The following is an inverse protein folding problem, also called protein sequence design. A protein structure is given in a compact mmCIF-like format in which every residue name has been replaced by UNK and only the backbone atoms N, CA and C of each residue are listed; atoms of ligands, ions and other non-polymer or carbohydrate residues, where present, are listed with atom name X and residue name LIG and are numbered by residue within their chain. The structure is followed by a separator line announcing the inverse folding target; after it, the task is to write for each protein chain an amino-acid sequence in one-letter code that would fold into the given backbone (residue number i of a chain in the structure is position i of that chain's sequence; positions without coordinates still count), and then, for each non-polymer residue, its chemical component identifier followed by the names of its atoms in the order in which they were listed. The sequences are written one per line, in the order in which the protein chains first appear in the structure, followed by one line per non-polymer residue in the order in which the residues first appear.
data_IF_643685754710
#
_entry.id   IF_643685754710
#
_cell.length_a   1.000
_cell.length_b   1.000
_cell.length_c   1.000
_cell.angle_alpha   90.00
_cell.angle_beta   90.00
_cell.angle_gamma   90.00
#
_symmetry.space_group_name_H-M   'P 1'
#
loop_
_entity.id
_entity.type
_entity.pdbx_description
1 polymer ?
#
# COMPACT_ATOMS: atom_id res chain seq x y z
N UNK A 1 5.37 -26.62 -21.96
CA UNK A 1 6.17 -26.17 -23.23
C UNK A 1 6.46 -24.93 -22.94
N UNK A 2 7.19 -24.62 -23.60
CA UNK A 2 7.84 -22.66 -23.16
C UNK A 2 6.72 -22.10 -24.26
N UNK A 3 6.36 -20.82 -23.78
CA UNK A 3 5.14 -20.15 -24.50
C UNK A 3 6.56 -19.11 -25.10
N UNK A 4 6.32 -19.28 -26.58
CA UNK A 4 7.49 -18.14 -27.48
C UNK A 4 6.36 -16.88 -27.41
N UNK A 5 6.72 -15.94 -26.45
CA UNK A 5 5.84 -14.98 -27.01
C UNK A 5 6.61 -13.82 -28.11
N UNK A 6 6.42 -13.59 -28.85
CA UNK A 6 7.10 -12.98 -29.81
C UNK A 6 6.05 -11.36 -30.42
N UNK A 7 6.85 -10.37 -30.35
CA UNK A 7 5.88 -9.26 -30.54
C UNK A 7 6.88 -8.43 -31.41
N UNK A 8 6.43 -8.28 -32.99
CA UNK A 8 6.94 -6.96 -33.66
C UNK A 8 6.11 -6.36 -33.45
N UNK A 9 6.12 -4.98 -32.70
CA UNK A 9 5.93 -3.79 -33.14
C UNK A 9 6.68 -2.79 -34.16
N UNK A 10 6.45 -2.65 -35.27
CA UNK A 10 6.92 -1.62 -36.19
C UNK A 10 6.98 -0.20 -35.66
N UNK A 11 5.88 0.11 -34.86
CA UNK A 11 5.29 1.55 -34.07
C UNK A 11 6.13 1.47 -32.49
N UNK A 12 7.02 2.75 -31.97
CA UNK A 12 6.54 2.80 -30.57
C UNK A 12 5.26 2.43 -29.58
N UNK A 13 5.62 2.21 -28.38
CA UNK A 13 4.23 2.53 -27.45
C UNK A 13 4.03 3.98 -27.74
N UNK A 14 2.54 4.28 -28.02
CA UNK A 14 2.18 5.62 -28.30
C UNK A 14 1.02 5.60 -27.65
N UNK A 15 0.42 6.85 -26.79
CA UNK A 15 -1.24 7.19 -26.30
C UNK A 15 -1.35 7.34 -24.91
N UNK A 16 -2.47 7.04 -24.66
CA UNK A 16 -3.06 7.33 -23.00
C UNK A 16 -3.17 5.76 -22.59
N UNK A 17 -3.18 5.76 -21.88
CA UNK A 17 -3.70 4.88 -20.39
C UNK A 17 -4.05 4.47 -19.16
N UNK A 18 -4.94 4.26 -18.62
CA UNK A 18 -5.45 3.95 -17.69
C UNK A 18 -4.43 2.87 -16.94
N UNK A 19 -4.08 2.87 -16.18
CA UNK A 19 -4.08 1.66 -14.79
C UNK A 19 -4.93 1.12 -13.77
N UNK A 20 -5.00 -0.08 -13.75
CA UNK A 20 -5.95 -0.51 -12.34
C UNK A 20 -5.97 0.56 -10.85
N UNK A 21 -6.90 0.38 -10.14
CA UNK A 21 -7.20 1.30 -9.31
C UNK A 21 -5.95 1.04 -8.35
N UNK A 22 -5.96 2.14 -7.53
CA UNK A 22 -4.73 2.35 -6.25
C UNK A 22 -5.08 1.19 -5.34
N UNK A 23 -4.50 0.08 -5.26
CA UNK A 23 -4.86 -1.37 -3.98
C UNK A 23 -4.87 -0.28 -2.59
N UNK A 24 -3.95 0.78 -2.29
CA UNK A 24 -3.92 0.50 -1.03
C UNK A 24 -4.89 1.62 -0.42
N UNK A 25 -5.10 2.35 -1.49
CA UNK A 25 -6.42 3.17 -1.42
C UNK A 25 -7.80 2.23 -1.47
N UNK A 26 -7.85 1.55 -2.04
CA UNK A 26 -9.14 0.81 -2.12
C UNK A 26 -9.78 -0.24 -1.09
N UNK A 27 -8.37 -0.86 -0.89
CA UNK A 27 -8.55 -1.72 0.82
C UNK A 27 -9.15 -0.73 1.71
N UNK A 28 -8.79 0.49 1.88
CA UNK A 28 -9.12 0.93 3.04
C UNK A 28 -10.33 1.33 3.17
N UNK A 29 -11.03 1.66 1.70
CA UNK A 29 -11.87 2.17 1.19
C UNK A 29 -13.18 1.34 1.65
N UNK A 30 -12.73 -0.07 1.61
CA UNK A 30 -13.45 -1.03 0.79
C UNK A 30 -13.60 -1.54 2.53
N UNK A 31 -12.68 -1.19 3.57
CA UNK A 31 -12.83 -2.21 4.85
C UNK A 31 -13.56 -0.76 5.77
N UNK A 32 -13.52 -0.04 5.82
CA UNK A 32 -14.31 0.93 5.98
C UNK A 32 -16.01 1.05 5.18
N UNK A 33 -16.13 0.39 4.59
CA UNK A 33 -17.58 0.71 3.58
C UNK A 33 -18.06 1.98 2.81
N UNK A 34 -16.98 2.04 2.19
CA UNK A 34 -17.29 3.87 1.99
C UNK A 34 -17.04 3.54 0.32
N UNK A 35 -18.26 4.37 -0.18
CA UNK A 35 -18.05 4.39 -2.15
C UNK A 35 -16.86 4.77 -2.48
N UNK A 36 -16.52 4.01 -4.00
CA UNK A 36 -15.12 4.56 -4.52
C UNK A 36 -16.19 4.70 -5.92
N UNK A 37 -15.31 5.48 -6.89
CA UNK A 37 -15.52 5.37 -8.07
C UNK A 37 -14.85 4.07 -9.06
N UNK A 38 -15.87 3.40 -10.20
CA UNK A 38 -15.66 2.82 -10.88
C UNK A 38 -14.07 2.57 -11.70
N UNK A 39 -13.74 1.26 -11.87
CA UNK A 39 -12.14 1.30 -12.12
C UNK A 39 -11.71 -0.50 -12.22
N UNK A 40 -10.63 -0.56 -12.78
CA UNK A 40 -10.47 -2.28 -13.07
C UNK A 40 -9.71 -2.58 -11.90
N UNK A 41 -9.62 -3.85 -10.74
CA UNK A 41 -9.65 -3.85 -9.57
C UNK A 41 -8.77 -5.14 -9.63
N UNK A 42 -7.86 -5.21 -9.19
CA UNK A 42 -6.78 -6.29 -9.05
C UNK A 42 -7.63 -7.56 -7.92
N UNK A 43 -7.04 -8.45 -7.79
CA UNK A 43 -7.54 -10.02 -6.68
C UNK A 43 -7.31 -9.39 -5.70
N UNK A 44 -6.49 -8.54 -4.72
CA UNK A 44 -6.36 -8.14 -3.30
C UNK A 44 -7.43 -7.39 -3.06
N UNK A 45 -7.72 -6.34 -3.75
CA UNK A 45 -9.21 -5.66 -3.79
C UNK A 45 -10.27 -6.30 -3.80
N UNK A 46 -10.50 -7.48 -4.44
CA UNK A 46 -11.45 -8.13 -4.88
C UNK A 46 -11.73 -8.78 -3.05
N UNK A 47 -10.88 -9.51 -3.33
CA UNK A 47 -10.81 -10.40 -1.65
C UNK A 47 -11.16 -9.53 -0.96
N UNK A 48 -10.82 -8.32 -0.17
CA UNK A 48 -10.73 -7.37 1.04
C UNK A 48 -12.24 -6.89 0.48
N UNK A 49 -12.92 -6.54 -0.01
CA UNK A 49 -14.52 -6.12 -0.66
C UNK A 49 -15.05 -7.62 -0.19
N UNK A 50 -14.91 -8.48 -0.88
CA UNK A 50 -15.43 -9.75 -0.25
C UNK A 50 -15.17 -9.95 1.60
N UNK A 51 -14.54 -10.04 1.94
CA UNK A 51 -14.35 -10.16 3.80
C UNK A 51 -14.96 -8.67 3.78
N UNK A 52 -14.92 -8.06 3.71
CA UNK A 52 -15.48 -6.51 4.63
C UNK A 52 -17.15 -6.67 4.20
N UNK A 53 -17.18 -7.36 2.74
CA UNK A 53 -18.78 -7.10 3.40
C UNK A 53 -19.24 -8.57 3.95
N UNK A 54 -18.82 -9.63 4.20
CA UNK A 54 -19.09 -10.98 4.74
C UNK A 54 -19.21 -10.11 6.62
N UNK A 55 -17.97 -9.76 6.79
CA UNK A 55 -18.49 -8.45 8.10
C UNK A 55 -19.53 -8.04 8.33
N UNK A 56 -19.66 -7.22 7.55
CA UNK A 56 -21.10 -6.18 7.28
C UNK A 56 -22.35 -7.28 7.44
N UNK A 57 -22.18 -8.35 6.78
CA UNK A 57 -23.58 -9.41 6.84
C UNK A 57 -23.96 -9.65 8.23
N UNK A 58 -22.87 -9.60 9.50
CA UNK A 58 -23.68 -9.89 10.77
C UNK A 58 -23.61 -11.69 10.84
N UNK A 59 -22.73 -12.19 10.03
CA UNK A 59 -22.94 -13.49 10.07
C UNK A 59 -21.92 -13.76 11.49
N UNK A 60 -22.45 -15.30 12.14
CA UNK A 60 -21.53 -16.19 13.01
C UNK A 60 -20.37 -16.71 12.10
N UNK A 61 -19.51 -17.06 13.11
CA UNK A 61 -18.11 -17.69 12.44
C UNK A 61 -17.44 -17.30 11.48
N UNK A 62 -17.15 -15.74 11.22
CA UNK A 62 -15.94 -14.97 10.11
C UNK A 62 -15.52 -16.02 9.78
N UNK A 63 -15.00 -16.89 8.35
CA UNK A 63 -13.61 -17.41 7.87
C UNK A 63 -13.97 -16.53 6.69
N UNK A 64 -12.93 -15.52 6.88
CA UNK A 64 -12.34 -14.38 5.61
C UNK A 64 -11.03 -14.71 4.60
N UNK A 65 -11.53 -15.23 3.80
CA UNK A 65 -10.68 -15.62 2.87
C UNK A 65 -9.90 -14.42 2.13
N UNK A 66 -8.34 -13.97 2.31
CA UNK A 66 -7.88 -12.93 2.06
C UNK A 66 -7.01 -13.04 0.78
N UNK A 67 -7.11 -14.10 0.10
CA UNK A 67 -6.18 -14.74 -1.41
C UNK A 67 -4.98 -14.44 -0.87
N UNK A 68 -4.61 -13.77 -1.80
CA UNK A 68 -2.70 -13.83 -1.94
C UNK A 68 -2.43 -12.07 -0.97
N UNK A 69 -3.83 -11.10 -0.38
CA UNK A 69 -3.58 -10.04 0.14
C UNK A 69 -3.19 -9.67 1.63
N UNK A 70 -1.64 -9.37 1.46
CA UNK A 70 -1.03 -9.68 2.60
C UNK A 70 -1.37 -8.00 3.11
N UNK A 71 -1.14 -7.14 2.42
CA UNK A 71 -2.01 -5.72 3.08
C UNK A 71 -3.69 -5.94 3.34
N UNK A 72 -4.21 -6.24 2.90
CA UNK A 72 -6.02 -6.82 2.86
C UNK A 72 -6.16 -7.21 4.67
N UNK A 73 -5.29 -8.45 4.56
CA UNK A 73 -5.21 -9.11 5.70
C UNK A 73 -4.75 -8.57 6.85
N UNK A 74 -3.58 -7.54 6.93
CA UNK A 74 -3.10 -7.19 7.96
C UNK A 74 -4.22 -5.89 8.38
N UNK A 75 -4.22 -4.96 7.80
CA UNK A 75 -5.39 -4.18 7.93
C UNK A 75 -6.82 -4.67 8.86
N UNK A 76 -7.32 -5.62 7.87
CA UNK A 76 -8.76 -6.66 8.38
C UNK A 76 -8.50 -6.67 9.79
N UNK A 77 -7.33 -7.35 9.93
CA UNK A 77 -6.99 -8.20 11.60
C UNK A 77 -7.32 -6.72 12.57
N UNK A 78 -6.40 -5.76 12.52
CA UNK A 78 -7.09 -4.37 12.83
C UNK A 78 -8.24 -4.03 13.56
N UNK A 79 -9.37 -3.54 12.08
CA UNK A 79 -10.43 -3.50 12.32
C UNK A 79 -11.02 -4.64 13.07
N UNK A 80 -11.22 -5.46 12.67
CA UNK A 80 -11.96 -6.91 13.53
C UNK A 80 -11.70 -6.76 15.00
N UNK A 81 -10.39 -6.59 15.45
CA UNK A 81 -9.85 -6.66 16.78
C UNK A 81 -11.06 -5.46 17.44
N UNK A 82 -10.70 -4.53 16.32
CA UNK A 82 -11.58 -3.53 17.12
C UNK A 82 -12.85 -3.02 17.31
N UNK A 83 -13.35 -4.16 16.20
CA UNK A 83 -15.07 -4.61 16.79
C UNK A 83 -14.91 -5.19 17.41
N UNK A 84 -14.51 -6.01 18.22
CA UNK A 84 -14.58 -6.65 19.49
C UNK A 84 -15.21 -7.88 18.76
N UNK A 85 -15.18 -8.89 17.60
CA UNK A 85 -15.73 -10.02 17.10
C UNK A 85 -14.89 -11.20 16.78
N UNK A 86 -15.71 -12.32 16.98
CA UNK A 86 -15.07 -13.24 16.15
C UNK A 86 -14.68 -13.47 14.68
N UNK A 87 -13.34 -13.70 14.81
CA UNK A 87 -12.91 -14.40 13.42
C UNK A 87 -12.08 -14.67 12.90
N UNK A 88 -11.88 -15.78 11.83
CA UNK A 88 -10.33 -16.46 11.30
C UNK A 88 -10.47 -15.40 10.13
N UNK A 89 -8.94 -15.54 9.52
CA UNK A 89 -8.31 -15.01 8.55
C UNK A 89 -7.50 -15.73 7.83
N UNK A 90 -7.94 -16.15 6.23
CA UNK A 90 -7.22 -17.05 5.61
C UNK A 90 -6.87 -16.16 4.64
N UNK A 91 -5.43 -17.20 4.12
CA UNK A 91 -5.22 -16.78 2.39
C UNK A 91 -4.75 -17.87 1.78
N UNK A 92 -4.11 -17.95 0.72
CA UNK A 92 -3.24 -18.75 0.09
C UNK A 92 -2.20 -19.59 0.39
N UNK A 93 -1.90 -20.22 0.03
CA UNK A 93 -0.09 -20.96 0.27
C UNK A 93 0.91 -19.62 0.34
N UNK A 94 0.72 -18.80 -0.37
CA UNK A 94 1.96 -17.85 -0.31
C UNK A 94 1.81 -16.72 0.85
N UNK A 95 0.59 -16.30 1.15
CA UNK A 95 0.34 -15.29 2.37
C UNK A 95 0.54 -16.36 3.97
N UNK A 96 -0.16 -17.36 3.59
CA UNK A 96 0.24 -18.73 4.81
C UNK A 96 1.64 -18.61 5.29
N UNK A 97 2.38 -18.48 4.34
CA UNK A 97 4.07 -18.63 4.98
C UNK A 97 4.35 -17.04 5.28
N UNK A 98 3.57 -16.15 5.52
CA UNK A 98 4.25 -14.45 4.98
C UNK A 98 3.82 -14.16 6.98
N UNK A 99 4.95 -13.59 7.49
CA UNK A 99 5.10 -13.52 9.26
C UNK A 99 3.99 -12.09 9.82
N UNK A 100 3.06 -12.69 10.34
CA UNK A 100 2.11 -11.84 11.13
C UNK A 100 2.30 -11.25 12.65
N UNK A 101 3.18 -11.79 13.13
CA UNK A 101 3.58 -11.37 14.89
C UNK A 101 3.59 -9.73 14.67
N UNK A 102 4.68 -9.51 13.28
CA UNK A 102 4.67 -7.39 13.27
C UNK A 102 3.11 -6.91 13.34
N UNK A 103 2.04 -7.53 13.63
CA UNK A 103 0.92 -6.76 13.69
C UNK A 103 0.25 -7.37 14.88
N UNK A 104 0.71 -8.85 15.30
CA UNK A 104 -0.75 -9.49 16.37
C UNK A 104 0.19 -9.17 17.71
N UNK A 105 1.20 -8.76 17.51
CA UNK A 105 2.13 -8.30 18.67
C UNK A 105 1.64 -7.09 19.35
N UNK A 106 1.68 -5.97 18.66
CA UNK A 106 1.04 -4.61 19.07
C UNK A 106 -0.46 -4.45 19.18
N UNK A 107 -1.83 -5.69 18.26
CA UNK A 107 -2.60 -5.19 18.64
C UNK A 107 -2.89 -6.55 20.13
N UNK A 108 -1.75 -7.05 20.58
CA UNK A 108 -2.05 -7.41 22.07
C UNK A 108 -1.74 -7.30 23.26
N UNK A 109 -0.94 -6.05 22.35
CA UNK A 109 -0.47 -4.55 23.75
C UNK A 109 -1.70 -3.95 23.81
N UNK A 110 -2.48 -4.05 22.64
CA UNK A 110 -3.37 -3.13 22.78
C UNK A 110 -5.06 -3.23 23.35
N UNK A 111 -4.80 -4.78 23.89
CA UNK A 111 -5.95 -5.66 24.17
C UNK A 111 -6.04 -6.72 23.71
N UNK A 112 -6.46 -6.58 22.04
CA UNK A 112 -6.70 -7.68 21.41
C UNK A 112 -6.43 -9.35 21.78
N UNK A 113 -7.20 -10.07 21.63
CA UNK A 113 -6.80 -11.73 21.45
C UNK A 113 -6.58 -12.45 20.33
N UNK A 114 -5.60 -12.54 19.96
CA UNK A 114 -4.98 -13.27 18.55
C UNK A 114 -4.13 -14.22 18.79
N UNK A 115 -4.27 -15.22 17.47
CA UNK A 115 -4.19 -16.22 17.81
C UNK A 115 -3.04 -16.65 17.05
N UNK A 116 -2.11 -17.03 16.60
CA UNK A 116 -1.42 -16.92 15.46
C UNK A 116 -0.32 -18.82 15.18
N UNK A 117 -0.65 -19.38 14.00
CA UNK A 117 0.56 -20.52 14.27
C UNK A 117 1.74 -20.15 13.88
N UNK A 118 2.58 -20.39 14.58
CA UNK A 118 3.75 -20.10 14.32
C UNK A 118 4.14 -18.51 13.90
N UNK A 119 3.38 -17.92 14.11
CA UNK A 119 3.60 -16.40 13.68
C UNK A 119 3.15 -15.90 12.23
N UNK A 120 2.28 -17.19 11.95
CA UNK A 120 1.92 -16.94 10.10
C UNK A 120 0.48 -16.90 10.50
N UNK A 121 -0.57 -16.66 9.33
CA UNK A 121 -1.94 -17.30 9.25
C UNK A 121 -2.07 -18.76 9.54
N UNK A 122 -3.11 -19.19 10.16
CA UNK A 122 -4.34 -18.73 9.80
C UNK A 122 -4.19 -17.37 11.07
N UNK A 123 -5.13 -16.26 10.94
CA UNK A 123 -5.12 -15.42 12.31
C UNK A 123 -6.42 -15.73 13.16
N UNK A 124 -6.13 -16.14 14.07
CA UNK A 124 -7.93 -16.17 14.88
C UNK A 124 -7.30 -15.20 15.97
N UNK A 125 -9.21 -14.69 15.84
CA UNK A 125 -9.12 -13.22 16.84
C UNK A 125 -10.43 -13.66 17.66
N UNK A 126 -10.28 -13.44 18.26
CA UNK A 126 -11.67 -13.66 19.72
C UNK A 126 -12.39 -12.62 20.08
N UNK A 127 -12.81 -12.13 20.62
CA UNK A 127 -13.85 -11.22 21.22
C UNK A 127 -12.91 -10.75 21.93
N UNK A 128 -12.67 -9.34 22.01
CA UNK A 128 -11.73 -8.92 23.31
C UNK A 128 -12.00 -7.49 23.57
N UNK A 129 -11.92 -6.38 24.06
CA UNK A 129 -12.13 -5.21 24.48
C UNK A 129 -10.28 -4.52 24.31
N UNK A 130 -10.29 -3.79 23.08
CA UNK A 130 -9.02 -2.56 23.14
C UNK A 130 -9.38 -1.86 24.28
N UNK A 131 -8.29 -1.31 24.81
CA UNK A 131 -7.72 -0.30 25.80
C UNK A 131 -8.22 0.69 25.13
N UNK A 132 -8.73 1.91 25.81
CA UNK A 132 -9.11 2.83 26.15
C UNK A 132 -8.52 4.12 25.12
N UNK A 133 -7.41 3.83 25.81
CA UNK A 133 -6.29 5.21 25.10
C UNK A 133 -4.71 3.92 24.94
N UNK A 134 -4.06 3.89 23.56
CA UNK A 134 -2.70 3.11 23.33
C UNK A 134 -1.88 4.16 23.10
N UNK A 135 -0.57 3.81 23.41
CA UNK A 135 0.60 4.67 22.76
C UNK A 135 1.70 3.83 21.92
N UNK A 136 1.78 3.74 20.99
CA UNK A 136 3.10 2.94 20.35
C UNK A 136 4.20 3.87 19.59
N UNK A 137 5.24 2.77 20.22
CA UNK A 137 6.23 3.67 18.84
C UNK A 137 6.79 2.68 18.11
N UNK A 138 6.46 2.86 17.04
CA UNK A 138 6.69 1.90 15.64
C UNK A 138 8.31 1.22 15.74
N UNK A 139 8.56 0.43 16.05
CA UNK A 139 10.43 -0.11 16.23
C UNK A 139 10.42 -0.32 14.91
N UNK A 140 9.18 -1.36 13.87
CA UNK A 140 9.75 -1.34 12.67
C UNK A 140 8.83 0.00 11.76
N UNK A 141 9.52 0.24 10.68
CA UNK A 141 9.11 1.53 9.88
C UNK A 141 7.87 0.75 8.69
N UNK A 142 6.49 0.82 9.23
CA UNK A 142 5.86 -0.25 8.51
C UNK A 142 4.74 0.65 8.63
N UNK A 143 4.02 1.10 7.14
CA UNK A 143 2.85 1.78 6.75
C UNK A 143 1.60 0.85 7.41
N UNK A 144 1.46 -0.47 7.06
CA UNK A 144 0.90 -1.64 7.48
C UNK A 144 0.56 -1.88 8.89
N UNK A 145 2.02 -2.08 9.88
CA UNK A 145 1.47 -1.84 11.27
C UNK A 145 0.60 -0.64 11.53
N UNK A 146 1.38 1.00 11.13
CA UNK A 146 0.49 1.52 11.62
C UNK A 146 -0.86 2.02 10.77
N UNK A 147 -0.99 1.42 9.80
CA UNK A 147 -2.67 1.46 9.53
C UNK A 147 -3.48 -0.06 9.86
N UNK A 148 -2.53 -0.42 10.61
CA UNK A 148 -3.55 -1.48 11.22
C UNK A 148 -4.09 -1.47 12.79
N UNK A 149 -3.34 -0.50 13.35
CA UNK A 149 -3.76 0.25 14.76
C UNK A 149 -4.66 0.93 14.60
N UNK A 150 -4.46 2.13 13.49
CA UNK A 150 -4.87 3.15 13.06
C UNK A 150 -6.80 2.48 13.21
N UNK A 151 -7.12 1.63 12.14
CA UNK A 151 -8.23 1.32 12.07
C UNK A 151 -8.45 0.02 13.36
N UNK A 152 -7.56 -0.78 14.11
CA UNK A 152 -8.23 -1.09 15.79
C UNK A 152 -8.99 -0.16 16.04
N UNK A 153 -8.41 1.17 16.43
CA UNK A 153 -8.68 2.21 16.84
C UNK A 153 -9.79 2.99 16.38
N UNK A 154 -9.36 2.67 15.60
CA UNK A 154 -11.12 3.75 14.42
C UNK A 154 -12.35 2.55 14.84
N UNK A 155 -12.34 1.87 14.79
CA UNK A 155 -13.48 0.05 14.76
C UNK A 155 -14.08 0.24 16.15
N UNK A 156 -12.53 0.39 17.52
CA UNK A 156 -13.24 0.45 18.55
C UNK A 156 -13.94 1.70 19.27
N UNK A 157 -13.64 2.56 18.67
CA UNK A 157 -13.76 4.48 18.81
C UNK A 157 -13.11 4.72 20.79
N UNK A 158 -12.06 4.44 19.72
CA UNK A 158 -10.55 4.60 21.03
C UNK A 158 -9.96 5.16 20.94
N UNK A 159 -8.61 6.33 21.67
CA UNK A 159 -7.96 7.15 21.31
C UNK A 159 -6.57 6.36 20.97
N UNK A 160 -5.65 6.66 20.08
CA UNK A 160 -4.18 5.92 19.61
C UNK A 160 -3.21 7.67 19.25
N UNK A 161 -1.94 7.01 19.63
CA UNK A 161 -0.94 7.81 19.34
C UNK A 161 0.57 7.09 19.26
N UNK A 162 0.77 7.45 17.40
CA UNK A 162 1.77 6.61 16.99
C UNK A 162 2.69 7.25 16.90
N UNK A 163 4.15 6.79 17.33
CA UNK A 163 4.89 7.71 16.90
C UNK A 163 5.99 7.07 15.56
N UNK A 164 6.51 7.68 14.85
CA UNK A 164 7.47 7.00 13.68
C UNK A 164 8.44 7.66 13.53
N UNK A 165 9.66 7.34 13.43
CA UNK A 165 11.08 7.25 13.66
C UNK A 165 11.44 7.64 12.22
N UNK A 166 10.82 6.90 11.30
CA UNK A 166 10.92 6.91 9.86
C UNK A 166 9.92 7.13 9.09
N UNK A 167 9.52 8.01 8.17
CA UNK A 167 8.11 8.67 7.66
C UNK A 167 7.64 7.03 7.04
N UNK A 168 6.72 6.82 7.07
CA UNK A 168 5.88 5.50 5.87
C UNK A 168 4.61 5.93 5.36
N UNK A 169 4.39 5.63 4.11
CA UNK A 169 2.88 5.57 3.56
C UNK A 169 1.99 5.82 4.33
N UNK A 170 1.25 7.21 3.90
CA UNK A 170 0.08 7.89 5.04
C UNK A 170 -1.08 8.05 4.19
N UNK A 171 -1.85 6.81 3.49
CA UNK A 171 -2.49 6.52 2.42
C UNK A 171 -3.85 6.73 3.82
N UNK A 172 -3.37 6.00 5.23
CA UNK A 172 -4.53 5.87 6.06
C UNK A 172 -5.07 7.04 6.77
N UNK A 173 -3.68 7.86 7.37
CA UNK A 173 -4.02 9.43 7.82
C UNK A 173 -4.80 9.96 6.78
N UNK A 174 -4.42 10.09 5.27
CA UNK A 174 -4.85 10.80 4.33
C UNK A 174 -6.52 10.57 3.94
N UNK A 175 -6.59 9.13 4.19
CA UNK A 175 -8.12 9.11 3.93
C UNK A 175 -8.86 9.07 5.48
N UNK A 176 -8.35 8.76 6.86
CA UNK A 176 -9.14 9.39 7.60
C UNK A 176 -9.40 10.98 7.72
N UNK A 177 -8.13 11.41 7.28
CA UNK A 177 -8.91 13.14 7.40
C UNK A 177 -9.41 12.86 6.43
N UNK A 178 -9.71 12.62 5.16
CA UNK A 178 -10.70 12.96 4.31
C UNK A 178 -12.27 13.08 4.85
N UNK A 179 -11.96 11.39 5.39
CA UNK A 179 -13.46 11.08 6.28
C UNK A 179 -13.84 12.40 7.34
N UNK A 180 -13.18 13.33 8.16
CA UNK A 180 -13.71 14.26 9.20
C UNK A 180 -13.25 13.43 10.74
N UNK A 181 -12.23 12.41 10.43
CA UNK A 181 -11.83 11.90 11.39
C UNK A 181 -10.98 13.06 12.62
N UNK A 182 -10.97 12.78 13.93
CA UNK A 182 -10.27 13.93 14.36
C UNK A 182 -8.70 12.90 14.73
N UNK A 183 -8.52 13.56 13.37
CA UNK A 183 -6.60 12.87 13.13
C UNK A 183 -5.58 14.28 13.72
N UNK A 184 -4.81 13.98 13.67
CA UNK A 184 -3.74 15.37 13.62
C UNK A 184 -2.28 14.47 13.38
N UNK A 185 -1.66 15.14 12.69
CA UNK A 185 -0.36 14.21 12.43
C UNK A 185 0.86 15.69 12.48
N UNK A 186 1.63 15.95 13.86
CA UNK A 186 2.92 16.35 14.32
C UNK A 186 3.86 15.63 13.91
N UNK A 187 4.79 17.00 13.21
CA UNK A 187 6.55 16.70 12.96
C UNK A 187 7.39 17.12 13.69
N UNK A 188 8.22 16.67 14.70
CA UNK A 188 8.89 17.15 15.56
C UNK A 188 10.35 16.56 15.60
N UNK A 189 11.27 17.57 15.94
CA UNK A 189 12.74 16.50 16.30
C UNK A 189 13.04 15.43 15.63
N UNK A 190 12.46 15.24 14.14
CA UNK A 190 12.60 14.02 13.35
C UNK A 190 12.10 12.90 13.39
N UNK A 191 10.85 12.61 14.39
CA UNK A 191 9.59 12.22 14.46
C UNK A 191 8.27 12.82 14.17
N UNK A 192 7.58 11.44 13.38
CA UNK A 192 6.13 12.01 13.41
C UNK A 192 5.11 11.54 14.32
N UNK A 193 4.63 12.38 15.03
CA UNK A 193 3.20 11.55 15.67
C UNK A 193 2.11 11.72 15.33
N UNK A 194 1.44 10.67 15.13
CA UNK A 194 0.13 10.57 14.52
C UNK A 194 -0.91 10.02 15.57
N UNK A 195 -1.39 10.83 15.94
CA UNK A 195 -2.59 11.14 16.97
C UNK A 195 -3.77 10.99 16.76
N UNK A 196 -5.21 9.96 16.54
CA UNK A 196 -6.23 9.61 16.32
C UNK A 196 -7.39 9.72 17.66
N UNK A 197 -8.25 10.31 18.13
CA UNK A 197 -9.20 10.25 18.29
C UNK A 197 -10.95 9.73 17.97
N UNK A 198 -10.60 8.74 17.80
CA UNK A 198 -11.78 7.80 17.40
C UNK A 198 -13.08 7.80 18.06
N UNK A 199 -12.91 8.44 19.51
CA UNK A 199 -14.66 8.38 20.42
C UNK A 199 -15.45 9.48 19.41
N UNK A 200 -14.99 10.52 18.05
CA UNK A 200 -15.76 10.31 17.23
C UNK A 200 -16.33 9.94 16.20
N UNK A 201 -17.38 10.03 15.36
CA UNK A 201 -17.47 9.19 14.42
C UNK A 201 -16.86 10.21 13.49
N UNK A 202 -16.56 9.30 12.25
CA UNK A 202 -16.61 9.52 10.91
C UNK A 202 -17.32 10.12 10.04
N UNK A 203 -16.89 10.93 9.13
CA UNK A 203 -18.07 11.61 8.32
C UNK A 203 -18.10 10.11 6.99
N UNK A 204 -19.23 9.63 6.51
CA UNK A 204 -18.88 9.07 5.35
C UNK A 204 -19.21 9.59 4.00
N UNK A 205 -18.12 10.04 3.21
CA UNK A 205 -17.63 10.08 1.74
C UNK A 205 -17.30 9.49 0.72
N UNK A 206 -18.02 9.97 -0.09
CA UNK A 206 -17.24 8.58 -1.53
C UNK A 206 -15.82 9.38 -1.28
N UNK A 207 -14.99 8.25 -2.12
CA UNK A 207 -13.96 8.31 -2.31
C UNK A 207 -13.11 8.03 -3.74
N UNK A 208 -12.60 9.18 -4.48
CA UNK A 208 -11.67 8.49 -5.98
C UNK A 208 -10.59 8.10 -5.29
N UNK A 209 -10.65 6.61 -5.94
CA UNK A 209 -9.34 5.91 -5.99
C UNK A 209 -8.84 6.27 -7.14
N UNK A 210 -7.41 6.64 -7.20
CA UNK A 210 -6.38 7.00 -8.17
C UNK A 210 -6.04 5.31 -8.93
N UNK A 211 -5.00 5.66 -10.34
CA UNK A 211 -4.48 4.48 -10.79
C UNK A 211 -3.28 3.78 -9.60
N UNK A 212 -2.84 2.98 -9.89
CA UNK A 212 -2.15 2.23 -8.58
C UNK A 212 -0.87 2.84 -9.32
N UNK A 213 0.24 3.21 -8.53
CA UNK A 213 1.58 3.60 -9.17
C UNK A 213 2.65 2.58 -9.37
N UNK A 214 2.02 1.59 -8.43
CA UNK A 214 3.26 0.17 -8.95
C UNK A 214 2.97 -0.51 -10.02
N UNK A 215 1.71 0.07 -10.77
CA UNK A 215 0.58 -0.57 -12.22
C UNK A 215 1.29 0.06 -12.91
N UNK A 216 1.44 1.52 -13.13
CA UNK A 216 2.13 2.20 -13.68
C UNK A 216 3.56 2.72 -13.95
N UNK A 217 4.24 2.09 -12.48
CA UNK A 217 5.53 1.90 -12.84
C UNK A 217 6.01 0.85 -14.23
N UNK A 218 4.99 -0.51 -14.53
CA UNK A 218 5.58 -1.47 -15.75
C UNK A 218 5.11 -0.81 -16.79
N UNK A 219 4.43 0.16 -17.44
CA UNK A 219 4.17 1.24 -18.33
C UNK A 219 5.26 1.95 -18.50
N UNK A 220 5.55 2.82 -17.42
CA UNK A 220 6.67 3.62 -17.68
C UNK A 220 7.90 2.69 -17.83
N UNK A 221 8.25 1.72 -16.96
CA UNK A 221 9.81 1.14 -17.78
C UNK A 221 9.52 0.83 -18.87
N UNK A 222 8.22 0.08 -19.81
CA UNK A 222 8.30 0.07 -20.69
C UNK A 222 8.76 0.73 -21.78
N UNK A 223 7.98 2.01 -21.85
CA UNK A 223 7.86 3.32 -22.45
C UNK A 223 9.17 4.13 -22.38
N UNK A 224 10.15 3.76 -21.50
CA UNK A 224 12.06 4.10 -21.32
C UNK A 224 12.58 3.68 -21.53
N UNK A 225 12.45 2.32 -21.98
CA UNK A 225 13.27 1.14 -22.94
C UNK A 225 12.86 1.20 -24.09
N UNK A 226 11.81 1.31 -24.66
CA UNK A 226 11.06 1.23 -26.42
C UNK A 226 11.61 2.04 -27.19
N UNK A 227 12.03 2.02 -28.05
CA UNK A 227 12.27 3.50 -29.40
C UNK A 227 10.99 3.81 -29.71
N UNK A 228 11.18 5.41 -30.01
CA UNK A 228 9.73 6.05 -29.97
C UNK A 228 8.59 5.95 -29.21
N UNK A 229 8.04 5.84 -27.98
CA UNK A 229 7.52 5.39 -27.00
C UNK A 229 7.64 6.76 -27.17
N UNK A 230 5.99 7.27 -26.68
CA UNK A 230 5.32 8.36 -26.24
C UNK A 230 4.13 8.20 -25.73
N UNK A 231 4.04 7.97 -24.25
CA UNK A 231 2.80 7.44 -23.23
C UNK A 231 2.10 8.71 -22.46
N UNK A 232 1.05 9.03 -22.25
CA UNK A 232 0.57 8.91 -20.83
C UNK A 232 0.03 8.69 -20.08
N UNK A 233 0.10 8.25 -18.67
CA UNK A 233 -0.62 7.49 -18.20
C UNK A 233 -1.07 7.98 -17.08
N UNK A 234 -2.55 8.52 -17.60
CA UNK A 234 -3.77 9.37 -17.20
C UNK A 234 -4.36 8.92 -14.97
N UNK A 235 -4.37 10.03 -14.53
CA UNK A 235 -4.77 9.95 -12.98
C UNK A 235 -4.31 8.79 -12.15
N UNK A 236 -3.09 9.07 -12.06
CA UNK A 236 -1.62 8.31 -11.35
C UNK A 236 -1.73 8.42 -10.15
N UNK A 237 -1.98 7.90 -8.67
CA UNK A 237 -1.72 8.43 -7.38
C UNK A 237 -0.10 8.95 -7.65
N UNK A 238 0.13 9.38 -6.92
CA UNK A 238 1.49 10.41 -6.90
C UNK A 238 1.91 10.91 -5.75
N UNK A 239 1.29 10.28 -4.36
CA UNK A 239 1.62 10.65 -3.06
C UNK A 239 3.23 10.85 -2.99
N UNK A 240 3.74 11.42 -2.59
CA UNK A 240 5.37 11.45 -2.15
C UNK A 240 5.95 10.79 -1.12
N UNK A 241 5.28 9.90 -0.29
CA UNK A 241 6.07 8.85 0.56
C UNK A 241 6.01 7.41 -0.87
N UNK A 242 5.30 7.54 -1.99
CA UNK A 242 5.14 6.46 -2.55
C UNK A 242 6.06 6.62 -3.98
N UNK A 243 6.12 7.54 -4.72
CA UNK A 243 7.23 7.91 -5.83
C UNK A 243 8.33 8.08 -6.02
N UNK A 244 8.62 7.38 -4.93
CA UNK A 244 10.48 7.68 -4.40
C UNK A 244 11.15 7.10 -6.29
N UNK A 245 10.43 6.22 -6.73
CA UNK A 245 11.15 5.41 -8.04
C UNK A 245 11.30 6.39 -9.18
N UNK A 246 10.12 7.49 -9.47
CA UNK A 246 10.12 8.37 -10.17
C UNK A 246 11.76 9.61 -10.00
N UNK A 247 11.92 9.54 -8.74
CA UNK A 247 13.45 10.27 -8.22
C UNK A 247 14.09 9.22 -9.23
N UNK A 248 14.72 8.15 -8.51
CA UNK A 248 15.23 7.23 -9.30
C UNK A 248 15.34 7.16 -10.61
N UNK A 249 14.35 7.42 -11.20
CA UNK A 249 14.32 7.62 -13.17
C UNK A 249 14.67 8.72 -13.58
N UNK A 250 14.64 9.69 -12.68
CA UNK A 250 14.92 10.92 -13.27
C UNK A 250 16.75 11.27 -13.07
N UNK A 251 17.34 10.38 -11.79
CA UNK A 251 18.74 10.23 -12.15
C UNK A 251 19.57 9.45 -13.10
N UNK A 252 18.72 8.14 -13.50
CA UNK A 252 18.97 7.48 -14.39
C UNK A 252 18.89 8.16 -15.91
N UNK A 253 18.18 9.20 -15.59
CA UNK A 253 17.75 10.85 -17.16
C UNK A 253 16.97 9.96 -17.61
N UNK A 254 16.04 9.63 -17.43
CA UNK A 254 14.69 9.67 -17.97
C UNK A 254 14.12 10.38 -18.41
N UNK A 255 13.54 10.54 -19.14
CA UNK A 255 12.87 11.62 -20.22
C UNK A 255 11.22 11.33 -19.20
N UNK A 256 10.86 12.08 -18.21
CA UNK A 256 9.71 11.88 -17.54
C UNK A 256 8.83 13.28 -16.86
N UNK A 257 7.59 13.58 -17.22
CA UNK A 257 7.08 14.85 -16.84
C UNK A 257 5.61 14.35 -16.15
N UNK A 258 5.29 14.85 -14.81
CA UNK A 258 4.00 14.99 -14.00
C UNK A 258 3.33 16.07 -14.58
N UNK A 259 1.63 16.23 -15.52
CA UNK A 259 1.23 17.39 -15.62
C UNK A 259 -0.15 16.93 -14.59
N UNK A 260 -0.66 17.98 -14.76
CA UNK A 260 -2.34 17.68 -14.56
C UNK A 260 -2.45 17.23 -12.99
N UNK A 261 -1.83 18.01 -12.29
CA UNK A 261 -1.55 17.91 -10.59
C UNK A 261 -2.69 18.17 -10.40
N UNK A 262 -3.39 16.98 -9.51
CA UNK A 262 -4.33 17.28 -8.66
C UNK A 262 -4.60 17.37 -7.43
N UNK A 263 -5.91 17.43 -6.07
CA UNK A 263 -5.77 16.46 -4.69
C UNK A 263 -7.11 15.95 -4.78
N UNK A 264 -7.26 15.10 -4.42
CA UNK A 264 -8.39 14.21 -4.66
C UNK A 264 -8.15 13.50 -3.07
N UNK A 265 -9.62 13.23 -2.20
CA UNK A 265 -9.61 13.00 -1.03
C UNK A 265 -8.05 13.35 0.16
N UNK A 266 -7.52 14.31 -0.25
CA UNK A 266 -5.91 14.80 0.41
C UNK A 266 -4.99 13.96 -0.37
N UNK A 267 -5.03 12.94 -1.31
CA UNK A 267 -4.03 12.49 -2.20
C UNK A 267 -3.86 13.42 -3.43
N UNK A 268 -2.42 13.42 -3.56
CA UNK A 268 -2.20 13.95 -4.87
C UNK A 268 -2.35 12.97 -6.15
N UNK A 269 -2.64 13.63 -7.68
CA UNK A 269 -3.00 12.94 -8.59
C UNK A 269 -2.69 13.84 -9.87
N UNK A 270 -1.61 12.96 -10.84
CA UNK A 270 -1.71 13.66 -11.92
C UNK A 270 -1.56 12.53 -13.25
N UNK A 271 -1.07 12.99 -14.10
CA UNK A 271 -0.91 12.37 -15.06
C UNK A 271 0.67 12.26 -15.69
N UNK A 272 1.02 11.28 -15.57
CA UNK A 272 2.54 10.58 -15.97
C UNK A 272 2.95 10.34 -17.86
N UNK A 273 3.63 11.38 -17.90
CA UNK A 273 3.97 11.43 -19.35
C UNK A 273 5.74 10.75 -19.05
N UNK A 274 5.63 9.54 -20.27
CA UNK A 274 6.62 9.16 -21.08
C UNK A 274 7.95 8.93 -21.84
N UNK A 275 8.58 9.34 -22.35
CA UNK A 275 9.04 9.11 -23.63
C UNK A 275 10.45 8.31 -23.29
N UNK A 276 11.16 7.37 -24.45
CA UNK A 276 11.83 6.55 -24.87
C UNK A 276 13.50 7.58 -24.04
N UNK A 277 14.25 6.59 -23.15
CA UNK A 277 15.30 7.61 -23.03
C UNK A 277 16.62 6.70 -22.84
N UNK A 278 17.79 7.38 -23.24
CA UNK A 278 19.26 6.59 -22.90
C UNK A 278 19.42 6.72 -21.53
N UNK A 279 18.99 5.88 -20.90
CA UNK A 279 18.93 5.61 -19.55
C UNK A 279 20.58 5.44 -18.92
N UNK A 280 21.10 5.99 -17.89
CA UNK A 280 22.22 5.90 -17.35
C UNK A 280 21.78 5.31 -15.77
N UNK A 281 23.26 4.75 -15.45
CA UNK A 281 23.33 3.75 -14.43
C UNK A 281 23.11 4.80 -13.14
N UNK A 282 22.37 4.34 -11.53
CA UNK A 282 22.47 5.49 -10.47
C UNK A 282 22.90 4.48 -9.06
N UNK A 283 23.56 5.09 -8.21
CA UNK A 283 23.69 4.57 -7.24
C UNK A 283 22.38 5.11 -6.17
N UNK A 284 21.80 3.54 -5.36
CA UNK A 284 20.55 4.08 -4.78
C UNK A 284 20.94 4.05 -3.50
N UNK A 285 20.18 5.26 -3.06
CA UNK A 285 20.42 5.63 -1.07
C UNK A 285 20.13 4.73 -0.53
N UNK A 286 20.26 4.09 0.78
CA UNK A 286 19.64 3.34 1.33
C UNK A 286 18.16 3.39 2.19
N UNK A 287 17.81 5.18 2.38
CA UNK A 287 17.20 5.86 2.78
C UNK A 287 15.95 5.95 2.01
N UNK A 288 16.18 5.61 0.55
CA UNK A 288 14.69 5.78 -0.80
C UNK A 288 13.98 4.20 -0.44
N UNK A 289 14.59 3.39 -0.19
CA UNK A 289 14.78 1.84 -0.65
C UNK A 289 13.44 1.46 -0.09
N UNK A 290 12.39 2.08 1.20
CA UNK A 290 11.19 1.75 1.69
C UNK A 290 10.26 2.47 0.66
N UNK A 291 10.82 3.59 0.01
CA UNK A 291 9.45 3.93 -0.83
C UNK A 291 9.66 3.36 -2.41
N UNK A 292 10.45 2.73 -2.89
CA UNK A 292 10.80 2.10 -4.31
C UNK A 292 10.65 0.68 -4.26
N UNK A 293 10.80 -0.14 -2.65
CA UNK A 293 10.86 -1.66 -2.69
C UNK A 293 9.77 -1.78 -3.43
N UNK A 294 8.95 -1.47 -3.86
CA UNK A 294 7.50 -2.73 -4.98
C UNK A 294 8.49 -2.48 -6.13
N UNK A 295 9.19 -1.70 -6.86
CA UNK A 295 9.57 -1.35 -8.30
C UNK A 295 11.22 -1.79 -8.08
N UNK A 296 11.64 -2.43 -7.18
CA UNK A 296 13.32 -2.47 -6.81
C UNK A 296 13.46 -3.70 -8.26
N UNK A 297 12.52 -5.07 -8.27
CA UNK A 297 12.60 -5.65 -9.47
C UNK A 297 12.45 -5.08 -11.18
N UNK A 298 11.70 -4.02 -11.26
CA UNK A 298 12.00 -3.24 -12.45
C UNK A 298 12.81 -2.14 -12.68
N UNK A 299 13.37 -1.94 -11.62
CA UNK A 299 14.50 -0.96 -11.87
C UNK A 299 15.79 -2.09 -12.30
N UNK A 300 15.93 -3.33 -11.85
CA UNK A 300 16.86 -4.22 -12.04
C UNK A 300 17.07 -4.53 -13.64
N UNK A 301 15.10 -4.47 -14.03
CA UNK A 301 15.16 -4.54 -15.40
C UNK A 301 15.90 -3.10 -16.11
N UNK A 302 15.06 -2.16 -15.75
CA UNK A 302 16.06 -0.73 -16.30
C UNK A 302 17.30 -0.65 -16.11
N UNK A 303 18.03 -0.83 -15.32
CA UNK A 303 19.68 -1.66 -14.95
C UNK A 303 20.04 -1.80 -16.08
N UNK A 304 19.49 -3.31 -16.48
CA UNK A 304 19.90 -3.62 -17.87
C UNK A 304 20.38 -2.91 -19.15
N UNK A 305 19.01 -1.79 -19.28
CA UNK A 305 19.19 -0.86 -20.31
C UNK A 305 20.08 0.31 -20.46
N UNK A 306 20.66 0.69 -19.00
CA UNK A 306 21.28 1.50 -18.57
C UNK A 306 22.47 1.74 -18.82
N UNK A 307 23.45 2.44 -19.22
CA UNK A 307 24.89 3.03 -19.62
C UNK A 307 25.74 3.32 -17.99
N UNK A 308 26.47 1.65 -17.68
CA UNK A 308 27.29 2.06 -16.54
C UNK A 308 26.86 0.83 -15.49
N UNK A 309 27.23 0.86 -14.11
CA UNK A 309 26.83 -0.11 -12.72
C UNK A 309 25.90 1.00 -12.70
N UNK A 310 24.27 0.10 -12.08
CA UNK A 310 23.39 0.18 -11.16
C UNK A 310 23.69 -0.21 -9.91
N UNK A 311 23.68 0.32 -8.75
CA UNK A 311 24.34 0.04 -7.55
C UNK A 311 22.91 0.34 -6.73
N UNK A 312 22.22 -1.20 -5.75
CA UNK A 312 21.76 -0.72 -4.91
C UNK A 312 22.14 -1.22 -3.87
N UNK A 313 21.82 -1.32 -2.51
CA UNK A 313 21.94 -1.34 -0.80
C UNK A 313 20.81 -1.14 -0.25
N UNK A 314 20.97 -2.19 1.39
CA UNK A 314 19.97 -2.00 1.90
C UNK A 314 18.44 -1.91 1.76
N UNK A 315 18.48 -3.52 1.02
CA UNK A 315 17.11 -3.81 0.46
C UNK A 315 16.40 -5.16 0.66
N UNK A 316 17.37 -5.14 2.49
CA UNK A 316 17.16 -7.07 2.74
C UNK A 316 15.75 -7.18 2.71
N UNK A 317 14.24 -5.94 3.37
CA UNK A 317 13.28 -6.61 3.31
C UNK A 317 12.30 -7.27 1.56
N UNK A 318 13.18 -7.24 0.96
CA UNK A 318 12.44 -7.64 -0.51
C UNK A 318 12.58 -9.53 0.32
N UNK A 319 13.29 -9.73 0.85
CA UNK A 319 13.58 -11.44 0.78
C UNK A 319 12.40 -12.03 1.90
N UNK A 320 11.47 -10.98 2.42
CA UNK A 320 10.35 -11.54 2.97
C UNK A 320 8.70 -10.77 2.40
N UNK A 321 8.99 -11.10 1.34
CA UNK A 321 7.93 -10.37 0.18
C UNK A 321 7.31 -11.60 -0.49
N UNK A 322 6.67 -11.19 -1.49
CA UNK A 322 5.89 -12.41 -1.98
C UNK A 322 6.44 -14.11 -2.05
N UNK A 323 7.45 -13.50 -2.73
CA UNK A 323 8.84 -14.34 -2.94
C UNK A 323 10.12 -13.60 -2.49
N UNK A 324 10.90 -14.49 -2.62
CA UNK A 324 12.49 -14.27 -1.74
C UNK A 324 13.17 -13.47 -3.01
N UNK A 325 13.50 -11.95 -3.03
CA UNK A 325 13.56 -11.13 -4.43
C UNK A 325 15.06 -10.63 -4.23
#
# INVERSE_FOLDING_TARGET
MPVKISYKSNHGIKGSYEVPLDKSIAQRSAILGISTNTGVEGEDIVSTKKAAKQIRSGADNLCLDMGNSGTGMRLMAGFIAGLGIDAELVGDESLSNRPMERIAKPLREMGAEIHLKEGKPPIQIAKSNIADEFIYDLEIPSAQIKSCLLLAALSAGTKIKIIEKETTRNHTELLLQHLDADLEVKKSNGETEIILDATKPITSKDVFVPGDFSSAAFLIGAALISKDADICIENVGINPTRIGFLEVLKEMNANIKIENIREENNEQIGDIHVKYSALKSVIVAKDIIPNIIDELPLLSVLACFAEGVTKVSGASELRVKESDR
#
